data_IF_463685447911
#
_entry.id   IF_463685447911
#
_cell.length_a   1.000
_cell.length_b   1.000
_cell.length_c   1.000
_cell.angle_alpha   90.00
_cell.angle_beta   90.00
_cell.angle_gamma   90.00
#
_symmetry.space_group_name_H-M   'P 1'
#
loop_
_entity.id
_entity.type
_entity.pdbx_description
1 polymer ?
#
# COMPACT_ATOMS: atom_id res chain seq x y z
N UNK A 1 -27.04 35.84 -13.84
CA UNK A 1 -26.20 35.79 -13.13
C UNK A 1 -25.12 34.42 -13.54
N UNK A 2 -24.37 35.00 -14.55
CA UNK A 2 -23.71 34.03 -15.55
C UNK A 2 -21.91 34.87 -15.11
N UNK A 3 -21.04 33.86 -14.97
CA UNK A 3 -19.83 34.46 -14.61
C UNK A 3 -19.07 33.47 -15.63
N UNK A 4 -18.65 34.32 -16.73
CA UNK A 4 -17.47 33.57 -18.12
C UNK A 4 -16.09 33.87 -17.11
N UNK A 5 -15.62 32.83 -17.76
CA UNK A 5 -13.95 32.86 -16.98
C UNK A 5 -13.34 32.87 -18.75
N UNK A 6 -12.52 34.14 -18.86
CA UNK A 6 -11.63 34.07 -19.50
C UNK A 6 -10.58 32.76 -20.27
N UNK A 7 -10.62 32.44 -21.22
CA UNK A 7 -9.54 32.01 -21.68
C UNK A 7 -8.32 32.75 -21.87
N UNK A 8 -7.34 32.76 -21.86
CA UNK A 8 -5.96 33.82 -21.86
C UNK A 8 -5.25 33.07 -23.26
N UNK A 9 -5.56 33.03 -24.61
CA UNK A 9 -4.85 32.59 -25.79
C UNK A 9 -3.48 33.61 -25.44
N UNK A 10 -2.62 32.09 -25.53
CA UNK A 10 -0.95 32.56 -26.01
C UNK A 10 -0.82 31.74 -26.79
N UNK A 11 0.28 32.97 -27.81
CA UNK A 11 -0.37 32.80 -29.35
C UNK A 11 0.81 31.23 -29.91
N UNK A 12 0.47 30.95 -30.97
CA UNK A 12 1.42 30.11 -31.63
C UNK A 12 2.62 31.23 -32.10
N UNK A 13 4.06 30.31 -31.75
CA UNK A 13 4.62 30.44 -32.53
C UNK A 13 5.28 29.12 -33.30
N UNK A 14 5.12 29.30 -35.08
CA UNK A 14 5.34 28.73 -36.03
C UNK A 14 6.47 29.06 -36.37
N UNK A 15 7.32 27.40 -35.67
CA UNK A 15 8.77 27.73 -35.97
C UNK A 15 8.87 26.35 -37.18
N UNK A 16 9.08 27.22 -38.16
CA UNK A 16 9.57 26.74 -39.81
C UNK A 16 10.62 25.99 -39.29
N UNK A 17 11.04 25.34 -39.38
CA UNK A 17 12.44 24.11 -39.36
C UNK A 17 13.14 24.31 -40.86
N UNK A 18 13.65 25.22 -41.48
CA UNK A 18 14.82 24.91 -42.26
C UNK A 18 15.20 23.89 -42.15
N UNK A 19 15.33 23.23 -42.86
CA UNK A 19 16.76 21.89 -42.90
C UNK A 19 17.83 22.72 -43.43
N UNK A 20 18.98 22.36 -42.50
CA UNK A 20 20.64 22.68 -42.96
C UNK A 20 20.65 22.25 -43.90
N UNK A 21 21.25 23.30 -45.44
CA UNK A 21 22.11 23.35 -46.26
C UNK A 21 22.61 21.74 -46.60
N UNK A 22 23.26 20.87 -47.91
CA UNK A 22 23.97 20.58 -48.04
C UNK A 22 25.08 20.60 -47.86
N UNK A 23 25.71 19.83 -47.22
CA UNK A 23 27.20 19.60 -46.59
C UNK A 23 28.46 19.42 -47.52
N UNK A 24 29.72 20.14 -46.94
CA UNK A 24 30.90 20.20 -47.83
C UNK A 24 31.32 18.68 -48.04
N UNK A 25 31.29 18.24 -49.45
CA UNK A 25 32.15 17.06 -49.87
C UNK A 25 33.50 16.58 -49.40
N UNK A 26 33.90 17.20 -48.39
CA UNK A 26 35.02 16.34 -47.31
C UNK A 26 35.28 16.16 -45.88
N UNK A 27 33.28 15.85 -45.68
CA UNK A 27 33.43 15.60 -44.47
C UNK A 27 34.16 14.42 -43.41
N UNK A 28 34.64 14.60 -42.76
CA UNK A 28 35.42 13.54 -42.05
C UNK A 28 34.20 11.77 -41.70
N UNK A 29 34.55 10.99 -41.69
CA UNK A 29 33.41 9.70 -41.79
C UNK A 29 33.03 9.60 -40.26
N UNK A 30 33.17 10.52 -39.19
CA UNK A 30 32.96 10.18 -37.63
C UNK A 30 31.45 10.88 -37.70
N UNK A 31 31.23 11.51 -38.63
CA UNK A 31 29.80 12.85 -38.36
C UNK A 31 28.51 11.54 -38.27
N UNK A 32 28.48 10.38 -39.28
CA UNK A 32 27.03 9.69 -39.16
C UNK A 32 26.51 9.40 -37.92
N UNK A 33 27.49 9.08 -36.90
CA UNK A 33 27.02 8.54 -35.61
C UNK A 33 26.68 9.36 -34.70
N UNK A 34 27.42 10.43 -34.43
CA UNK A 34 26.91 12.00 -33.90
C UNK A 34 24.93 12.18 -33.90
N UNK A 35 25.00 12.51 -35.42
CA UNK A 35 23.42 12.66 -35.74
C UNK A 35 22.79 11.34 -35.32
N UNK A 36 22.92 9.77 -35.36
CA UNK A 36 22.21 9.17 -34.88
C UNK A 36 22.02 9.17 -33.61
N UNK A 37 23.18 9.62 -32.61
CA UNK A 37 23.05 9.70 -30.87
C UNK A 37 21.79 11.28 -30.40
N UNK A 38 22.18 11.94 -31.53
CA UNK A 38 21.44 13.02 -31.22
C UNK A 38 20.02 12.89 -31.43
N UNK A 39 20.01 12.32 -32.53
CA UNK A 39 17.84 11.93 -33.14
C UNK A 39 17.77 11.00 -31.92
N UNK A 40 18.20 9.77 -31.22
CA UNK A 40 17.79 9.05 -30.61
C UNK A 40 18.01 9.24 -29.05
N UNK A 41 18.74 10.64 -28.75
CA UNK A 41 18.08 11.20 -27.29
C UNK A 41 16.79 11.89 -27.26
N UNK A 42 16.85 12.52 -28.64
CA UNK A 42 15.55 13.53 -28.75
C UNK A 42 14.32 12.83 -28.94
N UNK A 43 14.49 11.22 -29.42
CA UNK A 43 13.20 10.29 -29.48
C UNK A 43 13.03 9.86 -28.31
N UNK A 44 14.10 9.44 -27.61
CA UNK A 44 13.92 9.31 -26.30
C UNK A 44 13.52 10.57 -25.46
N UNK A 45 13.74 11.03 -25.27
CA UNK A 45 12.73 12.55 -24.84
C UNK A 45 11.71 12.74 -25.64
N UNK A 46 11.20 12.90 -26.48
CA UNK A 46 9.51 12.57 -27.38
C UNK A 46 8.68 11.54 -26.82
N UNK A 47 9.24 10.24 -26.18
CA UNK A 47 8.67 9.13 -25.93
C UNK A 47 8.60 9.13 -24.55
N UNK A 48 9.23 9.94 -23.59
CA UNK A 48 9.06 10.55 -22.53
C UNK A 48 7.72 11.65 -22.06
N UNK A 49 7.17 12.36 -22.98
CA UNK A 49 6.38 13.13 -23.49
C UNK A 49 5.24 12.80 -23.58
N UNK A 50 5.17 11.21 -23.54
CA UNK A 50 4.07 11.13 -23.79
C UNK A 50 3.40 11.16 -22.12
N UNK A 51 2.64 11.60 -21.88
CA UNK A 51 1.92 12.09 -20.48
C UNK A 51 0.84 10.55 -20.28
N UNK A 52 1.37 10.09 -19.69
CA UNK A 52 0.73 8.27 -19.07
C UNK A 52 -0.67 8.97 -19.18
N UNK A 53 -1.75 8.29 -19.52
CA UNK A 53 -2.95 8.38 -20.19
C UNK A 53 -3.66 8.71 -18.50
N UNK A 54 -4.55 9.13 -17.91
CA UNK A 54 -4.30 9.94 -16.66
C UNK A 54 -4.80 8.47 -15.39
N UNK A 55 -4.30 7.79 -15.49
CA UNK A 55 -4.74 7.11 -14.70
C UNK A 55 -5.35 7.31 -13.10
N UNK A 56 -6.54 8.56 -13.49
CA UNK A 56 -6.80 8.60 -12.01
C UNK A 56 -7.86 7.17 -12.14
N UNK A 57 -7.21 5.95 -10.89
CA UNK A 57 -8.42 5.21 -10.77
C UNK A 57 -9.17 6.44 -9.53
N UNK A 58 -10.26 6.53 -10.51
CA UNK A 58 -11.67 7.68 -9.91
C UNK A 58 -12.51 6.62 -9.05
N UNK A 59 -12.00 7.47 -7.93
CA UNK A 59 -12.64 6.33 -6.24
C UNK A 59 -13.57 5.73 -6.82
N UNK A 60 -13.36 4.25 -7.04
CA UNK A 60 -14.23 3.45 -7.13
C UNK A 60 -15.29 3.34 -5.61
N UNK A 61 -16.28 3.96 -5.78
CA UNK A 61 -17.41 4.53 -4.49
C UNK A 61 -17.64 3.14 -4.11
N UNK A 62 -17.45 2.29 -4.89
CA UNK A 62 -18.02 0.71 -4.01
C UNK A 62 -16.75 -0.11 -3.73
N UNK A 63 -15.49 0.49 -3.68
CA UNK A 63 -14.60 0.14 -2.98
C UNK A 63 -14.70 1.06 -1.78
N UNK A 64 -14.68 2.10 -1.89
CA UNK A 64 -14.70 2.70 -0.82
C UNK A 64 -15.92 2.03 0.43
N UNK A 65 -17.18 2.00 0.11
CA UNK A 65 -18.03 1.61 0.84
C UNK A 65 -17.58 0.09 1.05
N UNK A 66 -17.29 -0.90 0.49
CA UNK A 66 -16.53 -2.33 0.82
C UNK A 66 -15.34 -1.85 2.40
N UNK A 67 -14.36 -1.26 1.97
CA UNK A 67 -13.64 -0.57 3.32
C UNK A 67 -14.45 -0.01 4.34
N UNK A 68 -15.15 0.64 4.68
CA UNK A 68 -16.18 1.70 5.36
C UNK A 68 -16.73 0.47 5.95
N UNK A 69 -17.35 -0.45 5.58
CA UNK A 69 -18.38 -1.99 6.22
C UNK A 69 -17.21 -2.91 6.62
N UNK A 70 -16.24 -3.44 6.05
CA UNK A 70 -15.48 -3.51 6.31
C UNK A 70 -15.07 -3.18 8.03
N UNK A 71 -14.09 -2.05 7.62
CA UNK A 71 -13.86 -0.97 9.26
C UNK A 71 -14.88 -1.04 10.18
N UNK A 72 -16.21 -0.99 9.88
CA UNK A 72 -17.18 -0.74 10.82
C UNK A 72 -16.94 -2.21 11.92
N UNK A 73 -17.13 -3.24 11.06
CA UNK A 73 -17.02 -4.46 11.60
C UNK A 73 -15.72 -4.60 12.37
N UNK A 74 -14.42 -4.53 11.80
CA UNK A 74 -13.36 -4.54 12.39
C UNK A 74 -13.55 -3.75 13.95
N UNK A 75 -14.07 -2.67 13.96
CA UNK A 75 -13.78 -1.76 15.08
C UNK A 75 -14.58 -2.50 15.74
N UNK A 76 -16.07 -2.88 15.19
CA UNK A 76 -17.20 -3.32 16.58
C UNK A 76 -16.53 -4.92 17.40
N UNK A 77 -15.37 -5.76 16.61
CA UNK A 77 -15.19 -6.81 16.98
C UNK A 77 -14.07 -6.30 17.99
N UNK A 78 -12.98 -5.40 17.86
CA UNK A 78 -12.05 -5.23 18.74
C UNK A 78 -12.90 -4.46 19.79
N UNK A 79 -13.56 -3.52 19.56
CA UNK A 79 -14.49 -2.98 20.93
C UNK A 79 -15.08 -3.96 21.83
N UNK A 80 -15.90 -5.06 21.34
CA UNK A 80 -16.00 -6.21 21.85
C UNK A 80 -15.37 -7.00 22.68
N UNK A 81 -14.24 -6.93 22.01
CA UNK A 81 -12.92 -7.40 22.57
C UNK A 81 -12.61 -6.73 24.02
N UNK A 82 -12.44 -5.94 23.91
CA UNK A 82 -12.30 -4.33 25.01
C UNK A 82 -13.44 -4.79 25.92
N UNK A 83 -14.49 -5.25 25.21
CA UNK A 83 -15.51 -5.18 26.81
C UNK A 83 -15.79 -6.88 27.32
N UNK A 84 -15.35 -8.14 26.42
CA UNK A 84 -14.60 -9.19 26.89
C UNK A 84 -13.91 -8.82 27.68
N UNK A 85 -12.74 -8.76 27.61
CA UNK A 85 -11.36 -8.46 28.48
C UNK A 85 -11.40 -6.91 29.33
N UNK A 86 -12.02 -6.51 29.41
CA UNK A 86 -11.78 -5.37 30.33
C UNK A 86 -10.20 -5.34 30.86
N UNK A 87 -9.41 -4.27 30.84
CA UNK A 87 -7.97 -4.14 31.29
C UNK A 87 -8.09 -3.07 32.06
N UNK A 88 -7.48 -3.09 32.98
CA UNK A 88 -7.49 -2.22 34.33
C UNK A 88 -6.18 -1.08 34.04
N UNK A 89 -6.31 0.27 34.61
CA UNK A 89 -5.37 1.39 34.20
C UNK A 89 -4.17 0.68 34.56
N UNK A 90 -3.87 -0.11 35.59
CA UNK A 90 -2.46 -0.23 36.54
C UNK A 90 -2.05 -2.01 35.37
N UNK A 91 -3.27 -2.50 34.57
CA UNK A 91 -2.80 -3.93 34.39
C UNK A 91 -1.95 -4.24 32.76
N UNK A 92 -1.38 -5.02 32.52
CA UNK A 92 -1.04 -5.12 30.88
C UNK A 92 -1.72 -5.10 30.43
N UNK A 93 -1.70 -4.16 29.38
CA UNK A 93 -2.67 -4.12 28.24
C UNK A 93 -2.87 -5.37 27.32
N UNK A 94 -3.46 -6.30 27.62
CA UNK A 94 -3.01 -7.57 27.30
C UNK A 94 -3.90 -7.55 26.01
N UNK A 95 -5.49 -6.90 25.94
CA UNK A 95 -6.48 -6.91 24.88
C UNK A 95 -5.79 -6.80 24.12
N UNK A 96 -5.35 -5.39 23.88
CA UNK A 96 -4.74 -4.62 23.04
C UNK A 96 -3.26 -5.05 21.90
N UNK A 97 -2.64 -5.80 22.93
CA UNK A 97 -1.59 -6.64 22.36
C UNK A 97 -2.18 -7.84 21.54
N UNK A 98 -3.05 -8.65 22.27
CA UNK A 98 -4.08 -9.55 21.74
C UNK A 98 -4.37 -9.50 20.04
N UNK A 99 -5.12 -8.39 20.47
CA UNK A 99 -5.96 -7.96 19.05
C UNK A 99 -5.19 -7.23 17.76
N UNK A 100 -4.18 -6.82 18.54
CA UNK A 100 -3.08 -6.30 17.43
C UNK A 100 -2.37 -7.26 16.96
N UNK A 101 -1.65 -8.26 17.86
CA UNK A 101 -1.39 -9.70 17.32
C UNK A 101 -2.00 -10.45 16.58
N UNK A 102 -2.87 -10.69 16.61
CA UNK A 102 -4.10 -11.77 16.25
C UNK A 102 -4.56 -10.83 14.79
N UNK A 103 -4.49 -9.95 14.70
CA UNK A 103 -4.55 -8.57 13.62
C UNK A 103 -3.02 -8.72 12.34
N UNK A 104 -2.34 -8.93 13.11
CA UNK A 104 -0.74 -9.25 12.30
C UNK A 104 -0.97 -10.28 11.77
N UNK A 105 -1.29 -11.46 12.81
CA UNK A 105 -1.13 -12.92 12.13
C UNK A 105 -2.61 -12.94 10.62
N UNK A 106 -3.39 -12.22 10.91
CA UNK A 106 -4.37 -12.93 10.02
C UNK A 106 -4.15 -12.17 8.90
N UNK A 107 -3.57 -10.89 8.92
CA UNK A 107 -2.81 -9.88 7.94
C UNK A 107 -1.74 -10.82 6.93
N UNK A 108 -0.63 -11.75 7.31
CA UNK A 108 -0.12 -12.45 7.11
C UNK A 108 -0.70 -13.83 6.33
N UNK A 109 -1.63 -14.15 6.30
CA UNK A 109 -2.49 -15.49 5.94
C UNK A 109 -3.14 -14.87 5.12
N UNK A 110 -3.94 -13.78 5.13
CA UNK A 110 -4.49 -12.74 3.96
C UNK A 110 -3.70 -12.54 3.17
N UNK A 111 -2.21 -12.06 2.99
CA UNK A 111 -1.58 -11.62 2.30
C UNK A 111 -1.14 -13.15 0.74
N UNK A 112 -1.17 -13.76 1.95
CA UNK A 112 -0.45 -15.57 1.63
C UNK A 112 -1.04 -15.87 0.78
N UNK A 113 -2.40 -16.16 1.69
CA UNK A 113 -3.75 -16.78 0.79
C UNK A 113 -4.24 -15.91 -0.54
N UNK A 114 -4.23 -14.30 -0.36
CA UNK A 114 -4.98 -13.77 -1.72
C UNK A 114 -3.79 -13.72 -3.00
N UNK A 115 -2.11 -14.21 -2.75
CA UNK A 115 -1.48 -14.48 -3.70
C UNK A 115 -1.04 -15.41 -4.34
N UNK A 116 -1.61 -16.88 -3.44
CA UNK A 116 -1.29 -18.02 -4.08
C UNK A 116 -2.79 -18.92 -5.01
N UNK A 117 -3.98 -18.70 -4.07
CA UNK A 117 -5.06 -19.48 -3.94
C UNK A 117 -6.04 -18.11 -5.03
N UNK A 118 -5.71 -16.75 -5.00
CA UNK A 118 -6.69 -15.89 -5.48
C UNK A 118 -6.02 -14.97 -6.30
N UNK A 119 -5.35 -15.40 -7.48
CA UNK A 119 -4.74 -13.89 -8.00
C UNK A 119 -5.38 -13.07 -9.09
N UNK A 120 -6.68 -14.00 -9.27
CA UNK A 120 -7.72 -12.47 -9.53
C UNK A 120 -9.11 -13.11 -8.90
N UNK A 121 -8.58 -12.54 -7.68
CA UNK A 121 -9.46 -12.19 -6.74
C UNK A 121 -10.22 -10.79 -6.83
N UNK A 122 -11.46 -11.31 -6.63
CA UNK A 122 -12.10 -9.52 -6.87
C UNK A 122 -11.76 -8.42 -6.13
N UNK A 123 -11.74 -7.04 -6.76
CA UNK A 123 -11.06 -6.18 -6.61
C UNK A 123 -11.27 -5.86 -5.43
N UNK A 124 -12.56 -6.07 -5.17
CA UNK A 124 -13.45 -5.33 -3.34
C UNK A 124 -12.96 -5.90 -2.27
N UNK A 125 -12.49 -7.62 -2.41
CA UNK A 125 -12.29 -8.65 -1.14
C UNK A 125 -10.93 -7.90 -0.52
N UNK A 126 -9.55 -7.95 -1.14
CA UNK A 126 -8.57 -7.35 -0.69
C UNK A 126 -9.05 -6.08 0.15
N UNK A 127 -9.28 -5.36 -0.38
CA UNK A 127 -9.62 -3.78 0.54
C UNK A 127 -10.84 -3.74 1.65
N UNK A 128 -11.81 -4.38 1.51
CA UNK A 128 -12.58 -5.20 2.58
C UNK A 128 -12.03 -5.76 2.90
N UNK A 129 -11.05 -6.87 3.31
CA UNK A 129 -10.35 -7.91 4.33
C UNK A 129 -9.63 -7.00 5.07
N UNK A 130 -8.39 -6.57 4.14
CA UNK A 130 -7.12 -5.95 4.71
C UNK A 130 -7.57 -4.57 4.79
N UNK A 131 -7.84 -3.57 4.07
CA UNK A 131 -8.13 -2.75 4.69
C UNK A 131 -9.22 -2.11 6.06
N UNK A 132 -9.83 -3.27 5.37
CA UNK A 132 -11.66 -2.54 6.29
C UNK A 132 -11.02 -3.33 7.12
N UNK A 133 -11.58 -4.80 6.99
CA UNK A 133 -11.58 -5.39 8.66
C UNK A 133 -10.82 -5.45 9.70
N UNK A 134 -9.51 -6.07 8.68
CA UNK A 134 -8.03 -5.60 9.91
C UNK A 134 -8.06 -4.68 10.03
N UNK A 135 -7.56 -3.56 9.06
CA UNK A 135 -8.07 -2.06 9.62
C UNK A 135 -8.19 -1.54 10.32
N UNK A 136 -9.61 -2.03 10.81
CA UNK A 136 -10.68 -1.15 12.34
C UNK A 136 -10.08 -2.21 12.87
N UNK A 137 -9.84 -3.76 13.09
CA UNK A 137 -9.99 -4.35 13.72
C UNK A 137 -8.51 -3.91 14.98
N UNK A 138 -7.37 -3.71 13.97
CA UNK A 138 -6.00 -3.42 15.08
C UNK A 138 -6.38 -1.95 15.18
N UNK A 139 -5.44 -1.58 16.35
CA UNK A 139 -5.10 -0.08 16.40
C UNK A 139 -4.39 0.44 17.12
N UNK A 140 -3.40 0.79 16.47
CA UNK A 140 -2.30 1.87 17.02
C UNK A 140 -2.68 3.25 18.08
N UNK A 141 -3.56 3.87 18.19
CA UNK A 141 -4.17 4.63 19.01
C UNK A 141 -4.28 4.01 19.73
N UNK A 142 -5.06 3.40 20.54
CA UNK A 142 -5.32 2.92 21.67
C UNK A 142 -3.69 2.09 22.48
N UNK A 143 -3.02 1.94 21.70
CA UNK A 143 -1.86 1.51 22.23
C UNK A 143 -0.59 2.53 22.91
N UNK A 144 -1.06 3.35 21.65
CA UNK A 144 -0.03 4.59 22.06
C UNK A 144 -0.61 5.02 23.78
N UNK A 145 -1.87 5.12 23.69
CA UNK A 145 -2.51 5.74 25.03
C UNK A 145 -2.49 5.03 25.75
N UNK A 146 -2.36 3.48 26.02
CA UNK A 146 -2.12 2.71 26.85
C UNK A 146 -0.65 2.83 27.42
N UNK A 147 0.32 3.20 26.55
CA UNK A 147 1.48 2.88 26.79
C UNK A 147 1.96 4.27 27.44
N UNK A 148 1.56 5.75 26.71
CA UNK A 148 1.10 7.02 27.99
C UNK A 148 0.55 7.04 29.10
N UNK A 149 -0.39 6.31 29.69
CA UNK A 149 -0.83 5.73 30.74
C UNK A 149 -0.17 5.62 31.42
N UNK A 150 1.17 4.32 31.13
CA UNK A 150 2.01 3.62 31.68
C UNK A 150 3.34 4.52 32.41
N UNK A 151 3.30 5.43 31.32
CA UNK A 151 4.76 6.29 31.53
C UNK A 151 3.89 7.30 33.30
N UNK A 152 2.56 7.85 32.83
CA UNK A 152 2.19 8.32 33.48
C UNK A 152 2.03 8.09 34.92
N UNK A 153 2.08 6.83 35.36
CA UNK A 153 1.78 5.93 36.81
C UNK A 153 3.31 5.57 37.27
N UNK A 154 4.47 6.49 36.42
CA UNK A 154 5.78 6.02 36.86
C UNK A 154 6.23 5.05 36.93
N UNK A 155 5.82 4.01 35.85
CA UNK A 155 6.33 2.69 35.89
C UNK A 155 7.01 2.60 33.96
N UNK A 156 7.76 4.00 33.60
CA UNK A 156 8.91 3.60 32.77
C UNK A 156 9.26 2.54 31.94
N UNK A 157 9.91 1.97 32.55
CA UNK A 157 10.78 0.69 32.48
C UNK A 157 9.33 -0.58 31.76
N UNK A 158 8.24 -0.42 32.54
CA UNK A 158 7.15 -1.63 32.28
C UNK A 158 6.78 -0.77 30.90
N UNK A 159 6.12 0.33 30.61
CA UNK A 159 6.01 0.93 29.10
C UNK A 159 6.78 1.08 28.46
N UNK A 160 8.07 1.00 28.32
CA UNK A 160 9.28 0.47 27.23
C UNK A 160 9.12 -0.95 26.86
N UNK A 161 8.85 -1.70 27.86
CA UNK A 161 8.85 -3.26 28.00
C UNK A 161 7.65 -3.81 26.84
N UNK A 162 6.32 -2.95 27.52
CA UNK A 162 5.25 -3.43 26.90
C UNK A 162 5.18 -2.51 25.04
N UNK A 163 6.37 -1.61 24.75
CA UNK A 163 5.95 -1.08 23.71
C UNK A 163 7.23 -1.98 22.56
N UNK A 164 8.29 -2.90 23.08
CA UNK A 164 9.19 -3.74 22.53
C UNK A 164 8.37 -4.88 22.16
N UNK A 165 7.42 -5.28 23.28
CA UNK A 165 6.97 -6.83 23.18
C UNK A 165 6.08 -7.00 22.29
N UNK A 166 4.92 -5.45 21.56
CA UNK A 166 4.18 -5.63 21.00
C UNK A 166 4.48 -5.31 19.40
N UNK A 167 5.60 -4.50 19.53
CA UNK A 167 6.46 -4.96 18.17
C UNK A 167 6.73 -6.39 17.56
N UNK A 168 7.96 -6.58 18.62
CA UNK A 168 8.28 -8.33 17.93
C UNK A 168 7.15 -9.12 18.00
N UNK A 169 6.03 -9.17 18.98
CA UNK A 169 5.07 -9.54 19.19
C UNK A 169 3.87 -9.71 17.48
N UNK A 170 4.13 -8.86 16.94
CA UNK A 170 3.43 -8.11 15.54
C UNK A 170 3.90 -8.46 14.59
N UNK A 171 5.60 -8.55 14.70
CA UNK A 171 6.82 -9.03 13.41
C UNK A 171 6.46 -10.62 13.57
N UNK A 172 6.26 -11.33 14.70
CA UNK A 172 6.38 -13.09 14.86
C UNK A 172 5.09 -13.20 14.42
N UNK A 173 3.94 -12.20 14.22
CA UNK A 173 2.84 -12.77 14.34
C UNK A 173 2.41 -13.08 12.72
N UNK A 174 2.84 -11.68 11.93
CA UNK A 174 2.64 -11.85 10.72
C UNK A 174 3.43 -12.43 9.82
N UNK A 175 4.87 -12.98 10.55
CA UNK A 175 5.72 -13.84 9.62
C UNK A 175 5.23 -15.25 9.92
N UNK A 176 5.02 -15.61 11.21
CA UNK A 176 4.30 -17.01 11.35
C UNK A 176 2.96 -17.29 10.32
N UNK A 177 1.85 -16.71 10.55
CA UNK A 177 0.93 -16.66 9.49
C UNK A 177 0.84 -16.64 8.27
N UNK A 178 2.39 -15.79 7.35
CA UNK A 178 2.84 -16.32 6.60
C UNK A 178 3.50 -17.09 5.99
N UNK A 179 3.97 -17.39 7.04
CA UNK A 179 4.68 -19.28 6.84
C UNK A 179 4.00 -20.56 7.16
N UNK A 180 3.18 -20.45 7.69
CA UNK A 180 1.80 -21.51 8.27
C UNK A 180 0.96 -21.27 6.92
N UNK A 181 0.53 -20.10 6.30
CA UNK A 181 -0.43 -20.59 5.27
C UNK A 181 0.43 -21.01 4.33
N UNK A 182 1.68 -20.39 3.73
CA UNK A 182 3.06 -20.84 3.06
C UNK A 182 3.00 -22.94 2.98
N UNK A 183 3.12 -23.17 4.06
CA UNK A 183 3.03 -24.61 4.74
C UNK A 183 1.88 -25.69 4.30
N UNK A 184 0.62 -24.64 4.76
CA UNK A 184 -0.74 -25.34 4.25
C UNK A 184 -0.76 -25.37 3.07
N UNK A 185 -0.53 -23.96 1.83
CA UNK A 185 -0.93 -24.00 0.53
C UNK A 185 -0.06 -25.00 -0.55
N UNK A 186 0.88 -25.15 0.45
CA UNK A 186 2.41 -25.93 -0.22
C UNK A 186 2.04 -27.43 -0.15
N UNK A 187 1.47 -27.85 0.81
CA UNK A 187 1.37 -29.04 0.83
C UNK A 187 0.07 -29.54 0.62
N UNK A 188 -0.82 -28.66 -0.23
CA UNK A 188 -2.16 -28.89 -1.14
C UNK A 188 -1.83 -29.24 -2.17
N UNK A 189 -0.70 -28.30 -3.00
CA UNK A 189 -0.45 -28.39 -3.98
C UNK A 189 -0.06 -29.60 -4.64
N UNK A 190 0.94 -30.09 -3.52
CA UNK A 190 1.68 -31.39 -4.28
C UNK A 190 0.72 -32.84 -4.35
N UNK A 191 0.01 -32.48 -3.33
CA UNK A 191 -0.87 -34.01 -3.43
C UNK A 191 -2.10 -33.74 -4.44
N UNK A 192 -2.50 -32.51 -5.36
CA UNK A 192 -2.94 -32.74 -6.39
C UNK A 192 -2.49 -32.66 -7.37
N UNK A 193 -1.08 -32.78 -7.50
CA UNK A 193 -0.56 -32.86 -8.46
C UNK A 193 0.36 -34.39 -8.63
N UNK A 194 -0.09 -35.15 -7.80
CA UNK A 194 -0.10 -36.87 -7.66
C UNK A 194 -0.65 -37.55 -7.95
N UNK A 195 -1.86 -37.04 -7.86
CA UNK A 195 -3.29 -37.68 -8.53
C UNK A 195 -3.70 -37.28 -9.67
#
# INVERSE_FOLDING_TARGET
MHTEVHFLTIGEAHYSVQGPAHPPAHANPLWPDLAQYGVGMLQKMALHTHSHPDHHPGVQPSVVGAVAVGGAAGAAARYGAELLWPTGPSDFPWTILLVNTVGCFLMGVLMVTLKLRFPAAPRLISPLLGTGVLGGFTSFSHYTDNVRQLFDEGSPGYAVGCMLLTVVAALAAVTAGAVATHAALGHGYRTRAGA
#
